data_IF_249021285716
#
_entry.id   IF_249021285716
#
_cell.length_a   1.000
_cell.length_b   1.000
_cell.length_c   1.000
_cell.angle_alpha   90.00
_cell.angle_beta   90.00
_cell.angle_gamma   90.00
#
_symmetry.space_group_name_H-M   'P 1'
#
loop_
_entity.id
_entity.type
_entity.pdbx_description
1 polymer ?
#
# COMPACT_ATOMS: atom_id res chain seq x y z
N UNK A 1 -8.06 16.34 -15.56
CA UNK A 1 -6.56 15.61 -15.64
C UNK A 1 -6.57 15.22 -14.46
N UNK A 2 -6.13 14.36 -13.40
CA UNK A 2 -5.83 13.68 -12.35
C UNK A 2 -4.28 14.04 -11.80
N UNK A 3 -4.05 14.60 -11.02
CA UNK A 3 -2.57 14.59 -10.57
C UNK A 3 -2.11 13.70 -9.26
N UNK A 4 -1.47 12.77 -8.77
CA UNK A 4 -0.89 12.67 -7.85
C UNK A 4 -0.40 13.59 -6.84
N UNK A 5 -0.80 13.51 -5.48
CA UNK A 5 -0.12 14.49 -4.64
C UNK A 5 1.21 13.85 -4.84
N UNK A 6 1.82 14.33 -5.68
CA UNK A 6 3.34 13.79 -5.54
C UNK A 6 3.94 14.94 -6.19
N UNK A 7 5.75 15.05 -6.27
CA UNK A 7 6.51 15.75 -6.34
C UNK A 7 8.10 15.57 -6.51
N UNK A 8 8.90 15.66 -7.45
CA UNK A 8 9.96 15.73 -7.61
C UNK A 8 10.56 17.28 -7.71
N UNK A 9 11.83 17.12 -6.39
CA UNK A 9 12.53 18.71 -6.33
C UNK A 9 14.17 18.37 -5.73
N UNK A 10 15.18 18.54 -6.97
CA UNK A 10 16.11 18.25 -7.15
C UNK A 10 15.85 16.75 -6.38
N UNK A 11 16.65 16.42 -5.00
CA UNK A 11 17.00 14.68 -5.10
C UNK A 11 15.99 14.40 -3.98
N UNK A 12 14.85 15.49 -3.79
CA UNK A 12 13.95 15.06 -2.76
C UNK A 12 12.25 14.64 -3.53
N UNK A 13 12.10 13.58 -3.09
CA UNK A 13 10.83 12.95 -3.73
C UNK A 13 10.00 12.88 -2.64
N UNK A 14 8.42 13.47 -2.65
CA UNK A 14 7.72 13.58 -1.94
C UNK A 14 6.23 12.62 -2.72
N UNK A 15 5.66 11.88 -1.52
CA UNK A 15 4.36 11.10 -2.14
C UNK A 15 3.07 11.52 -1.26
N UNK A 16 1.87 11.74 -1.23
CA UNK A 16 0.63 11.45 -0.41
C UNK A 16 0.40 9.80 -1.24
N UNK A 17 -0.04 8.81 -0.30
CA UNK A 17 -0.50 7.56 -0.31
C UNK A 17 -1.49 6.97 -0.01
N UNK A 18 -2.72 6.29 -0.17
CA UNK A 18 -3.79 5.80 0.42
C UNK A 18 -3.46 4.38 0.14
N UNK A 19 -3.37 3.52 1.12
CA UNK A 19 -3.57 1.91 0.87
C UNK A 19 -4.50 1.35 1.99
N UNK A 20 -5.04 0.36 1.60
CA UNK A 20 -5.74 -0.76 2.21
C UNK A 20 -4.66 -1.76 2.77
N UNK A 21 -5.39 -1.86 3.91
CA UNK A 21 -5.54 -3.52 4.51
C UNK A 21 -6.60 -3.95 4.57
N UNK A 22 -6.61 -5.42 3.30
CA UNK A 22 -7.97 -6.07 3.16
C UNK A 22 -7.44 -7.35 3.46
N UNK A 23 -7.95 -7.82 4.53
CA UNK A 23 -8.72 -9.35 5.60
C UNK A 23 -9.44 -10.09 5.45
N UNK A 24 -9.30 -11.08 4.62
CA UNK A 24 -9.95 -12.45 4.56
C UNK A 24 -9.46 -14.24 5.07
N UNK A 25 -10.20 -14.81 5.32
CA UNK A 25 -9.94 -16.12 6.05
C UNK A 25 -8.74 -15.34 7.23
N UNK A 26 -8.43 -15.01 7.61
CA UNK A 26 -7.44 -14.70 8.39
C UNK A 26 -5.63 -14.58 7.68
N UNK A 27 -5.90 -14.40 5.81
CA UNK A 27 -4.77 -13.84 5.11
C UNK A 27 -5.03 -12.72 4.69
N UNK A 28 -3.99 -11.87 4.35
CA UNK A 28 -3.74 -10.33 4.13
C UNK A 28 -3.94 -10.28 2.59
N UNK A 29 -4.33 -9.52 1.56
CA UNK A 29 -4.12 -9.28 0.18
C UNK A 29 -2.78 -8.02 -0.22
N UNK A 30 -1.99 -9.16 -0.22
CA UNK A 30 -0.51 -8.58 -1.19
C UNK A 30 -0.37 -8.06 -2.81
N UNK A 31 -0.09 -7.29 -2.90
CA UNK A 31 0.38 -7.22 -4.40
C UNK A 31 2.16 -7.60 -4.52
N UNK A 32 2.34 -8.38 -6.27
CA UNK A 32 4.08 -8.77 -6.14
C UNK A 32 3.51 -8.68 -7.82
N UNK A 33 4.85 -8.26 -8.48
CA UNK A 33 5.16 -8.38 -10.04
C UNK A 33 6.60 -9.19 -10.20
N UNK A 34 6.28 -9.29 -11.65
CA UNK A 34 7.95 -10.06 -11.65
C UNK A 34 9.03 -9.35 -11.97
N UNK A 35 9.04 -8.26 -12.34
CA UNK A 35 10.18 -7.42 -11.66
C UNK A 35 10.60 -7.27 -9.94
N UNK A 36 10.08 -7.39 -9.30
CA UNK A 36 10.12 -7.34 -7.39
C UNK A 36 10.61 -8.55 -7.09
N UNK A 37 11.23 -8.76 -6.02
CA UNK A 37 11.47 -9.56 -5.28
C UNK A 37 10.50 -9.46 -4.05
N UNK A 38 9.44 -8.76 -3.68
CA UNK A 38 8.83 -8.71 -2.56
C UNK A 38 7.35 -7.94 -2.42
N UNK A 39 6.59 -8.18 -1.59
CA UNK A 39 5.08 -7.52 -1.55
C UNK A 39 4.90 -6.48 -1.28
N UNK A 40 3.51 -5.80 -1.70
CA UNK A 40 3.36 -4.53 -0.69
C UNK A 40 1.77 -4.27 -1.33
N UNK A 41 1.50 -3.30 -0.05
CA UNK A 41 -0.45 -3.32 0.41
C UNK A 41 -0.82 -3.01 -0.84
N UNK A 42 -1.99 -2.98 -1.42
CA UNK A 42 -2.98 -2.16 -2.03
C UNK A 42 -2.98 -1.07 -1.80
N UNK A 43 -2.76 -0.36 -3.12
CA UNK A 43 -2.80 0.82 -2.67
C UNK A 43 -1.78 2.30 -4.00
N UNK A 44 -2.39 3.15 -3.93
CA UNK A 44 -1.53 4.25 -4.67
C UNK A 44 -1.79 5.63 -4.11
N UNK A 45 -1.32 7.00 -5.34
CA UNK A 45 -1.26 7.89 -4.94
C UNK A 45 -2.63 8.68 -4.74
N UNK A 46 -2.51 9.55 -3.93
CA UNK A 46 -4.18 10.26 -3.62
C UNK A 46 -3.99 11.34 -4.73
N UNK A 47 -5.44 11.62 -5.43
CA UNK A 47 -4.95 12.91 -6.33
C UNK A 47 -5.04 13.85 -5.91
N UNK A 48 -5.01 14.88 -6.38
CA UNK A 48 -5.39 16.19 -5.87
C UNK A 48 -6.94 16.58 -5.90
N UNK A 49 -7.50 16.94 -4.91
CA UNK A 49 -8.74 17.62 -4.67
C UNK A 49 -9.36 16.18 -4.66
N UNK A 50 -8.96 14.60 -4.30
CA UNK A 50 -9.34 13.80 -4.05
C UNK A 50 -9.36 13.43 -2.23
N UNK A 51 -10.36 12.50 -1.71
CA UNK A 51 -10.10 12.67 -0.22
C UNK A 51 -9.20 11.31 -0.26
N UNK A 52 -8.39 10.98 0.76
CA UNK A 52 -7.92 9.47 1.07
C UNK A 52 -8.93 8.42 1.09
N UNK A 53 -9.81 9.21 1.61
CA UNK A 53 -10.92 7.62 1.13
C UNK A 53 -11.37 7.00 0.34
N UNK A 54 -11.57 8.00 -0.46
CA UNK A 54 -12.50 7.85 -1.82
C UNK A 54 -10.76 7.10 -2.78
N UNK A 55 -9.64 7.86 -2.55
CA UNK A 55 -8.56 7.44 -3.36
C UNK A 55 -8.15 5.51 -2.69
N UNK A 56 -8.40 5.73 -1.80
CA UNK A 56 -8.22 3.83 -1.19
C UNK A 56 -9.42 3.03 -1.56
N UNK A 57 -10.70 3.43 -1.65
CA UNK A 57 -11.45 2.74 -2.65
C UNK A 57 -11.24 2.86 -4.07
N UNK A 58 -10.89 3.94 -4.33
CA UNK A 58 -10.40 3.65 -6.36
C UNK A 58 -9.69 2.48 -6.37
N UNK A 59 -8.69 2.71 -5.79
CA UNK A 59 -7.32 2.04 -5.54
C UNK A 59 -7.70 0.94 -5.69
N UNK A 60 -8.23 0.27 -4.40
CA UNK A 60 -8.55 -1.12 -4.25
C UNK A 60 -9.32 -1.53 -5.31
N UNK A 61 -10.16 -0.99 -6.05
CA UNK A 61 -11.25 -1.29 -7.23
C UNK A 61 -10.24 -1.37 -8.32
N UNK A 62 -9.65 -0.30 -8.61
CA UNK A 62 -8.43 -0.21 -10.19
C UNK A 62 -7.73 -1.62 -9.88
N UNK A 63 -7.20 -2.25 -8.52
CA UNK A 63 -6.08 -2.98 -8.62
C UNK A 63 -6.71 -4.50 -8.25
N UNK A 64 -8.33 -4.78 -7.79
CA UNK A 64 -8.39 -5.94 -6.90
C UNK A 64 -9.67 -6.37 -8.14
N UNK A 65 -10.18 -5.38 -8.90
CA UNK A 65 -11.66 -5.27 -9.45
C UNK A 65 -12.88 -5.38 -8.75
N UNK A 66 -12.99 -5.40 -7.53
CA UNK A 66 -13.77 -5.81 -6.75
C UNK A 66 -14.09 -4.42 -6.01
N UNK A 67 -15.12 -3.89 -5.41
CA UNK A 67 -15.10 -2.69 -4.50
C UNK A 67 -15.57 -3.26 -2.52
N UNK A 68 -14.43 -2.62 -2.17
CA UNK A 68 -14.42 -2.96 -0.57
C UNK A 68 -15.18 -1.30 0.40
N UNK A 69 -15.64 -1.55 1.40
CA UNK A 69 -15.72 -0.72 2.19
C UNK A 69 -15.08 -0.17 3.09
N UNK A 70 -14.40 0.80 3.70
CA UNK A 70 -13.91 1.00 4.69
C UNK A 70 -14.58 0.47 5.89
N UNK A 71 -13.45 -0.32 6.92
CA UNK A 71 -13.97 0.13 8.48
C UNK A 71 -13.62 1.27 9.12
N UNK A 72 -12.52 1.26 9.02
CA UNK A 72 -11.91 2.58 9.98
C UNK A 72 -10.24 2.97 8.89
N UNK A 73 -9.45 4.06 9.51
CA UNK A 73 -8.52 4.80 9.56
C UNK A 73 -7.72 4.11 10.50
N UNK A 74 -6.87 2.81 9.65
CA UNK A 74 -5.96 2.32 10.93
C UNK A 74 -4.77 2.47 11.28
N UNK A 75 -4.11 3.47 10.52
CA UNK A 75 -2.23 4.20 10.64
C UNK A 75 -2.24 5.24 9.41
N UNK A 76 -1.45 6.01 10.21
CA UNK A 76 -1.02 6.60 9.56
C UNK A 76 0.38 6.58 9.80
N UNK A 77 1.42 6.67 8.46
CA UNK A 77 2.64 6.13 8.24
C UNK A 77 3.32 7.23 7.52
N UNK A 78 4.38 7.46 8.24
CA UNK A 78 5.74 8.54 7.56
C UNK A 78 6.85 7.68 7.18
N UNK A 79 6.93 7.74 6.21
CA UNK A 79 8.31 6.75 5.52
C UNK A 79 9.14 7.41 4.35
N UNK A 80 10.61 7.41 5.01
CA UNK A 80 11.81 7.74 4.72
C UNK A 80 12.43 6.87 4.13
N UNK A 81 12.98 6.84 3.17
CA UNK A 81 13.61 5.70 2.47
C UNK A 81 14.73 6.20 0.88
N UNK A 82 15.23 4.85 0.57
CA UNK A 82 16.30 5.46 -0.81
C UNK A 82 15.71 4.66 -1.37
N UNK A 83 15.70 4.89 -2.70
CA UNK A 83 15.94 3.36 -3.92
C UNK A 83 17.12 3.07 -4.62
N UNK A 84 17.66 2.01 -4.49
CA UNK A 84 18.62 1.90 -5.59
C UNK A 84 18.17 1.75 -7.25
N UNK A 85 17.22 1.35 -7.36
CA UNK A 85 16.67 1.07 -8.72
C UNK A 85 15.47 1.86 -9.24
N UNK A 86 15.11 1.51 -10.28
CA UNK A 86 14.20 2.03 -10.85
C UNK A 86 14.02 3.79 -11.18
N UNK A 87 12.44 4.39 -11.15
CA UNK A 87 12.61 6.17 -11.51
C UNK A 87 13.15 6.56 -10.11
N UNK A 88 12.99 6.30 -9.00
CA UNK A 88 13.36 6.82 -7.51
C UNK A 88 14.75 6.71 -7.07
N UNK A 89 15.54 5.85 -7.91
CA UNK A 89 16.55 5.74 -7.80
C UNK A 89 17.55 7.37 -7.87
N UNK A 90 18.39 6.98 -6.71
CA UNK A 90 19.03 8.32 -5.84
C UNK A 90 18.45 9.05 -5.42
N UNK A 91 16.85 9.22 -5.30
CA UNK A 91 16.30 10.03 -4.42
C UNK A 91 16.43 10.07 -3.21
N UNK A 92 16.24 10.85 -1.98
CA UNK A 92 15.53 11.03 -1.17
C UNK A 92 14.11 11.04 -0.68
N UNK A 93 13.59 9.56 -0.49
CA UNK A 93 12.26 9.80 -0.56
C UNK A 93 11.33 9.73 0.71
N UNK A 94 10.17 10.36 0.66
CA UNK A 94 9.39 11.32 2.18
C UNK A 94 8.01 10.93 1.42
N UNK A 95 7.15 9.69 2.31
CA UNK A 95 5.83 9.38 1.62
C UNK A 95 5.20 9.24 3.15
N UNK A 96 3.64 9.68 2.62
CA UNK A 96 3.06 9.73 3.76
C UNK A 96 1.81 8.57 3.47
N UNK A 97 1.62 7.63 4.02
CA UNK A 97 0.54 7.14 3.45
C UNK A 97 -0.61 6.84 4.69
N UNK A 98 -1.81 6.71 4.40
CA UNK A 98 -3.17 6.35 5.38
C UNK A 98 -3.51 4.89 4.87
N UNK A 99 -3.57 4.39 5.76
CA UNK A 99 -4.07 2.56 5.93
C UNK A 99 -5.03 2.92 6.01
N UNK A 100 -6.07 1.75 5.57
CA UNK A 100 -7.36 1.86 6.15
C UNK A 100 -7.62 0.52 5.84
N UNK A 101 -8.40 0.03 7.41
CA UNK A 101 -8.80 -1.11 7.32
C UNK A 101 -10.10 -1.40 6.66
N UNK A 102 -10.45 -2.21 5.38
CA UNK A 102 -11.27 -2.43 4.81
C UNK A 102 -12.37 -3.58 5.36
N UNK A 103 -13.50 -3.22 5.66
CA UNK A 103 -14.61 -4.26 6.09
C UNK A 103 -14.34 -5.45 4.86
N UNK A 104 -14.29 -6.68 5.99
CA UNK A 104 -14.33 -7.67 5.16
C UNK A 104 -15.56 -8.31 4.36
N UNK A 105 -15.02 -8.62 2.92
CA UNK A 105 -16.55 -9.62 2.22
C UNK A 105 -16.65 -10.42 2.10
N UNK A 106 -16.17 -11.29 2.75
CA UNK A 106 -16.64 -12.85 2.90
C UNK A 106 -15.84 -14.37 2.40
N UNK A 107 -15.28 -13.54 1.33
CA UNK A 107 -14.40 -14.53 0.74
C UNK A 107 -13.19 -13.73 -0.39
N UNK A 108 -12.65 -14.41 -0.64
CA UNK A 108 -10.68 -14.05 -1.44
C UNK A 108 -10.89 -13.69 -2.74
N UNK A 109 -12.35 -13.96 -3.58
CA UNK A 109 -12.74 -13.60 -5.31
C UNK A 109 -12.43 -12.49 -5.38
N UNK A 110 -11.11 -12.56 -6.51
CA UNK A 110 -10.81 -11.05 -7.42
C UNK A 110 -10.96 -11.07 -9.29
N UNK A 111 -10.83 -10.30 -9.42
CA UNK A 111 -11.06 -10.19 -11.10
C UNK A 111 -10.16 -8.83 -10.83
N UNK A 112 -8.77 -8.66 -10.84
CA UNK A 112 -7.65 -7.69 -11.10
C UNK A 112 -6.86 -8.12 -12.51
N UNK A 113 -7.08 -7.32 -12.96
CA UNK A 113 -6.25 -6.70 -14.39
C UNK A 113 -5.58 -5.79 -14.01
N UNK A 114 -4.42 -5.52 -12.89
CA UNK A 114 -3.66 -4.37 -12.55
C UNK A 114 -2.21 -4.40 -13.12
N UNK A 115 -1.47 -3.35 -13.71
CA UNK A 115 -0.61 -2.81 -14.61
C UNK A 115 0.51 -1.88 -13.19
N UNK A 116 1.84 -2.61 -13.32
CA UNK A 116 2.48 -1.10 -13.07
C UNK A 116 2.49 -0.43 -13.72
N UNK A 117 2.87 1.03 -13.26
CA UNK A 117 3.24 1.97 -14.28
C UNK A 117 4.40 1.99 -15.36
N UNK A 118 5.24 0.64 -15.20
CA UNK A 118 5.85 0.62 -16.25
C UNK A 118 5.71 -0.38 -17.26
N UNK A 119 4.44 -0.81 -17.05
CA UNK A 119 3.25 -2.02 -18.12
C UNK A 119 3.63 -3.11 -17.32
N UNK A 120 4.10 -3.51 -16.18
CA UNK A 120 4.49 -5.05 -16.04
C UNK A 120 3.16 -5.65 -14.85
N UNK A 121 2.63 -6.80 -15.16
CA UNK A 121 1.47 -7.25 -14.43
C UNK A 121 1.89 -7.39 -13.21
N UNK A 122 0.23 -6.84 -12.38
CA UNK A 122 0.96 -6.61 -11.02
C UNK A 122 -0.12 -8.33 -10.91
N UNK A 123 0.17 -9.34 -9.85
CA UNK A 123 -0.40 -10.17 -9.08
C UNK A 123 -1.10 -10.09 -7.95
N UNK A 124 -2.01 -10.67 -7.44
CA UNK A 124 -2.27 -10.10 -5.91
C UNK A 124 -2.30 -11.99 -5.02
N UNK A 125 -1.64 -11.95 -3.65
CA UNK A 125 -1.86 -13.12 -3.26
C UNK A 125 -2.25 -12.69 -1.95
N UNK A 126 -2.71 -14.16 -1.24
CA UNK A 126 -3.43 -13.87 -0.10
C UNK A 126 -2.34 -14.82 1.24
N UNK A 127 -1.61 -13.28 1.63
CA UNK A 127 -0.68 -14.23 2.59
C UNK A 127 -1.50 -14.31 3.95
N UNK A 128 -1.11 -15.79 4.81
CA UNK A 128 -1.90 -16.09 5.94
C UNK A 128 -1.02 -14.73 6.74
N UNK A 129 -1.32 -14.42 7.54
CA UNK A 129 -1.04 -13.19 8.70
C UNK A 129 0.45 -14.02 9.34
N UNK A 130 -0.04 -14.83 9.74
CA UNK A 130 1.11 -16.00 10.21
C UNK A 130 2.45 -16.25 9.49
N UNK A 131 2.41 -16.07 8.38
CA UNK A 131 3.29 -16.19 7.05
C UNK A 131 3.66 -15.06 6.52
N UNK A 132 3.36 -13.85 7.59
CA UNK A 132 4.11 -12.69 6.38
C UNK A 132 5.58 -12.35 6.50
N UNK A 133 5.87 -12.80 8.37
CA UNK A 133 7.30 -12.64 8.15
C UNK A 133 8.31 -13.79 7.39
N UNK A 134 7.71 -14.42 6.44
CA UNK A 134 8.09 -15.31 5.72
C UNK A 134 8.48 -14.78 4.17
N UNK A 135 8.12 -13.66 4.23
CA UNK A 135 7.67 -12.75 2.60
C UNK A 135 8.62 -11.49 2.90
N UNK A 136 9.24 -10.89 2.49
CA UNK A 136 9.65 -9.65 1.93
C UNK A 136 8.22 -8.95 1.91
N UNK A 137 7.82 -8.22 2.43
CA UNK A 137 6.38 -7.56 1.96
C UNK A 137 6.55 -6.43 3.09
N UNK A 138 6.15 -5.47 1.86
CA UNK A 138 6.11 -3.82 2.67
C UNK A 138 4.95 -3.22 3.12
N UNK A 139 4.39 -2.31 3.92
CA UNK A 139 5.68 -1.63 4.51
C UNK A 139 5.45 -2.88 5.79
N UNK A 140 6.87 -2.37 6.39
CA UNK A 140 7.81 -3.46 7.19
C UNK A 140 7.37 -3.50 8.92
N UNK A 141 6.39 -2.93 9.11
CA UNK A 141 5.14 -2.43 9.86
C UNK A 141 4.08 -3.82 9.74
N UNK A 142 3.57 -4.54 9.09
CA UNK A 142 2.37 -4.64 8.81
C UNK A 142 2.09 -6.45 9.35
N UNK A 143 3.46 -7.02 10.07
CA UNK A 143 3.36 -8.04 10.88
C UNK A 143 2.78 -7.77 12.11
N UNK A 144 3.72 -7.23 12.72
CA UNK A 144 3.53 -6.28 14.23
C UNK A 144 1.84 -6.05 14.84
N UNK A 145 2.19 -4.71 13.21
CA UNK A 145 0.36 -4.03 13.41
C UNK A 145 -0.40 -5.17 13.83
N UNK A 146 -0.47 -6.13 12.71
CA UNK A 146 -1.74 -7.29 12.22
C UNK A 146 -1.81 -8.33 13.84
N UNK A 147 -0.45 -8.38 14.07
CA UNK A 147 -0.19 -9.41 15.18
C UNK A 147 -1.36 -8.79 16.90
N UNK A 148 -0.69 -7.36 17.03
CA UNK A 148 -1.40 -6.58 17.90
C UNK A 148 -2.22 -5.19 17.33
N UNK A 149 -3.42 -5.38 16.64
CA UNK A 149 -4.07 -4.49 15.89
C UNK A 149 -4.74 -3.68 16.74
N UNK A 150 -4.81 -2.30 16.74
CA UNK A 150 -5.63 -1.05 17.56
C UNK A 150 -6.80 -0.32 17.07
N UNK A 151 -7.59 -0.21 17.71
CA UNK A 151 -8.80 0.05 17.28
C UNK A 151 -8.63 1.86 17.35
N UNK A 152 -7.41 2.52 17.85
CA UNK A 152 -7.47 3.82 17.83
C UNK A 152 -6.47 3.61 16.38
N UNK A 153 -6.14 4.72 15.60
CA UNK A 153 -5.16 5.49 14.73
C UNK A 153 -4.06 5.14 15.77
N UNK A 154 -2.97 4.62 14.47
CA UNK A 154 -1.30 4.22 15.04
C UNK A 154 -0.59 5.39 14.13
N UNK A 155 -0.08 5.97 14.60
CA UNK A 155 1.00 6.51 14.23
C UNK A 155 2.41 5.84 13.67
N UNK A 156 2.83 5.41 12.85
CA UNK A 156 4.19 5.35 12.75
C UNK A 156 5.33 6.04 11.74
N UNK A 157 5.88 5.57 12.08
CA UNK A 157 7.46 6.67 11.35
C UNK A 157 8.38 5.53 11.65
N UNK A 158 8.88 5.43 9.87
CA UNK A 158 10.08 4.46 9.69
C UNK A 158 11.12 5.34 8.58
N UNK A 159 12.23 5.12 9.29
CA UNK A 159 13.00 5.78 8.50
C UNK A 159 14.19 4.57 8.03
N UNK A 160 14.57 4.51 6.61
CA UNK A 160 15.70 3.37 6.74
C UNK A 160 16.44 4.11 5.35
N UNK A 161 16.78 5.52 5.28
CA UNK A 161 17.57 6.30 5.07
C UNK A 161 19.02 5.87 5.22
N UNK A 162 19.92 5.80 3.96
CA UNK A 162 21.36 5.18 4.48
C UNK A 162 22.31 6.62 4.38
#
# INVERSE_FOLDING_TARGET
MDYDCCFTKEKNWFRYRAAAIIIEDDCMLLVGNSNEDYLYSVGGGVHMNESSQDAVKREVFEETGVHYEIDRLAVVHENFFNENNGFLKNLECHEISFYYLMKPKGNQELFSNSYTRGGTKEEMYWIPISDLDKYKAFPTFLKSYLSEPKQEVTHIVTDERI
#
